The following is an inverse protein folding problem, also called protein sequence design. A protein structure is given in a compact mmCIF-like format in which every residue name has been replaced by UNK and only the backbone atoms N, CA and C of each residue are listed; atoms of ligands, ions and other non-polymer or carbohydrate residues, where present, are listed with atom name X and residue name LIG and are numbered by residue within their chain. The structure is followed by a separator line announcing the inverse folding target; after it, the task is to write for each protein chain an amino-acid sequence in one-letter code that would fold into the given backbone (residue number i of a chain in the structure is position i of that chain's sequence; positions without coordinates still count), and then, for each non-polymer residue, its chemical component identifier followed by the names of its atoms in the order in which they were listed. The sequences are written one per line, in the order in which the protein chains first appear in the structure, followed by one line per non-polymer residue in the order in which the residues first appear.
data_IF_865010691616
#
_entry.id   IF_865010691616
#
_cell.length_a   1.000
_cell.length_b   1.000
_cell.length_c   1.000
_cell.angle_alpha   90.00
_cell.angle_beta   90.00
_cell.angle_gamma   90.00
#
_symmetry.space_group_name_H-M   'P 1'
#
loop_
_entity.id
_entity.type
_entity.pdbx_description
1 polymer ?
#
# COMPACT_ATOMS: atom_id res chain seq x y z
N UNK A 1 -29.61 18.40 -11.83
CA UNK A 1 -29.09 19.99 -12.74
C UNK A 1 -29.98 20.18 -13.73
N UNK A 2 -30.02 21.56 -12.98
CA UNK A 2 -31.12 22.12 -13.87
C UNK A 2 -30.97 22.71 -15.00
N UNK A 3 -31.97 23.12 -16.21
CA UNK A 3 -31.38 23.18 -17.58
C UNK A 3 -31.29 24.73 -17.50
N UNK A 4 -31.46 25.47 -16.61
CA UNK A 4 -30.55 26.92 -16.66
C UNK A 4 -29.32 27.23 -16.29
N UNK A 5 -28.84 26.24 -15.72
CA UNK A 5 -27.50 26.01 -15.54
C UNK A 5 -26.37 25.82 -16.28
N UNK A 6 -26.55 24.76 -17.12
CA UNK A 6 -26.14 24.25 -18.22
C UNK A 6 -26.48 25.51 -19.45
N UNK A 7 -27.75 25.99 -19.95
CA UNK A 7 -27.32 27.25 -20.47
C UNK A 7 -26.33 28.27 -20.02
N UNK A 8 -26.88 29.04 -19.02
CA UNK A 8 -25.65 29.85 -18.42
C UNK A 8 -24.29 29.43 -18.95
N UNK A 9 -23.69 27.98 -18.43
CA UNK A 9 -22.52 27.85 -18.36
C UNK A 9 -21.80 27.51 -19.47
N UNK A 10 -22.99 26.81 -20.85
CA UNK A 10 -22.70 26.95 -22.14
C UNK A 10 -22.18 28.40 -23.22
N UNK A 11 -23.01 29.30 -22.55
CA UNK A 11 -22.87 30.55 -22.94
C UNK A 11 -21.51 31.48 -22.90
N UNK A 12 -20.99 31.03 -21.36
CA UNK A 12 -19.46 31.17 -20.84
C UNK A 12 -18.84 30.85 -21.58
N UNK A 13 -18.79 29.72 -21.83
CA UNK A 13 -17.80 28.59 -21.70
C UNK A 13 -17.88 27.67 -23.28
N UNK A 14 -18.79 27.89 -24.19
CA UNK A 14 -19.12 27.05 -25.19
C UNK A 14 -18.28 27.73 -26.42
N UNK A 15 -17.06 27.31 -26.68
CA UNK A 15 -16.33 27.67 -28.07
C UNK A 15 -16.89 27.22 -29.33
N UNK A 16 -17.47 27.80 -30.37
CA UNK A 16 -17.97 27.86 -31.72
C UNK A 16 -17.41 26.50 -32.14
N UNK A 17 -17.79 25.63 -32.89
CA UNK A 17 -16.97 24.44 -33.81
C UNK A 17 -16.02 25.33 -34.48
N UNK A 18 -15.20 25.05 -34.71
CA UNK A 18 -14.05 25.11 -35.78
C UNK A 18 -14.33 24.86 -37.13
N UNK A 19 -14.84 23.59 -37.23
CA UNK A 19 -15.82 23.15 -38.41
C UNK A 19 -17.18 22.44 -38.41
N UNK A 20 -17.65 22.50 -38.73
CA UNK A 20 -19.13 21.96 -38.93
C UNK A 20 -19.14 20.82 -39.20
N UNK A 21 -18.37 19.70 -39.69
CA UNK A 21 -19.08 18.24 -39.51
C UNK A 21 -18.94 17.64 -38.13
N UNK A 22 -19.39 16.26 -37.96
CA UNK A 22 -19.08 15.55 -36.63
C UNK A 22 -17.92 15.76 -36.13
N UNK A 23 -17.47 15.84 -34.74
CA UNK A 23 -16.35 15.63 -33.92
C UNK A 23 -15.98 14.01 -34.38
N UNK A 24 -16.82 13.10 -34.24
CA UNK A 24 -16.75 11.58 -34.77
C UNK A 24 -16.11 11.81 -35.82
N UNK A 25 -15.12 12.40 -36.27
CA UNK A 25 -14.36 11.49 -37.75
C UNK A 25 -13.75 10.14 -37.66
N UNK A 26 -13.73 9.27 -38.24
CA UNK A 26 -12.83 7.90 -38.55
C UNK A 26 -11.77 8.63 -39.08
N UNK A 27 -10.35 8.60 -38.38
CA UNK A 27 -8.81 8.48 -39.28
C UNK A 27 -8.57 8.06 -40.36
N UNK A 28 -8.52 9.29 -41.09
CA UNK A 28 -8.03 9.00 -42.11
C UNK A 28 -6.66 8.46 -42.62
N UNK A 29 -5.50 8.83 -42.02
CA UNK A 29 -4.39 8.93 -42.16
C UNK A 29 -3.88 7.70 -41.82
N UNK A 30 -2.75 7.49 -42.08
CA UNK A 30 -1.72 6.25 -41.62
C UNK A 30 -1.81 5.94 -40.00
N UNK A 31 -1.87 4.87 -39.69
CA UNK A 31 -1.35 4.74 -38.13
C UNK A 31 -0.12 5.93 -37.58
N UNK A 32 0.83 5.48 -38.42
CA UNK A 32 1.97 6.01 -38.26
C UNK A 32 2.14 7.72 -37.85
N UNK A 33 1.46 8.22 -38.76
CA UNK A 33 0.33 9.88 -38.41
C UNK A 33 0.14 9.84 -37.13
N UNK A 34 -0.79 8.74 -36.38
CA UNK A 34 -1.52 8.73 -35.71
C UNK A 34 -0.77 8.99 -34.45
N UNK A 35 0.25 7.90 -34.51
CA UNK A 35 1.25 7.96 -33.26
C UNK A 35 1.85 8.99 -33.04
N UNK A 36 2.40 9.63 -33.93
CA UNK A 36 2.92 10.49 -34.48
C UNK A 36 2.34 12.00 -33.68
N UNK A 37 0.97 12.33 -33.60
CA UNK A 37 0.00 12.99 -33.21
C UNK A 37 -0.25 12.99 -32.46
N UNK A 38 -0.29 11.98 -31.72
CA UNK A 38 -0.90 11.53 -30.22
C UNK A 38 0.61 11.73 -29.48
N UNK A 39 1.96 11.60 -29.81
CA UNK A 39 3.23 11.15 -28.95
C UNK A 39 3.24 12.66 -28.31
N UNK A 40 3.60 12.54 -27.16
CA UNK A 40 3.98 13.73 -26.34
C UNK A 40 5.23 14.70 -27.14
N UNK A 41 5.01 15.71 -26.69
CA UNK A 41 6.31 16.50 -27.96
C UNK A 41 6.58 17.23 -26.79
N UNK A 42 8.30 17.44 -26.50
CA UNK A 42 8.74 18.53 -25.54
C UNK A 42 10.31 18.74 -26.55
N UNK A 43 10.17 20.23 -26.61
CA UNK A 43 11.66 20.97 -26.96
C UNK A 43 12.61 20.76 -25.54
N UNK A 44 13.83 19.92 -26.28
CA UNK A 44 14.88 20.06 -25.24
C UNK A 44 16.11 20.29 -25.75
N UNK A 45 17.12 20.69 -25.18
CA UNK A 45 18.46 20.83 -25.70
C UNK A 45 19.28 19.27 -25.25
N UNK A 46 19.96 18.68 -25.69
CA UNK A 46 20.86 17.59 -25.83
C UNK A 46 22.39 17.83 -24.79
N UNK A 47 22.60 16.98 -24.09
CA UNK A 47 23.39 17.24 -23.51
C UNK A 47 24.80 16.85 -24.26
N UNK A 48 25.86 17.35 -23.28
CA UNK A 48 27.20 17.09 -24.14
C UNK A 48 27.74 15.41 -24.78
N UNK A 49 26.76 14.55 -23.50
CA UNK A 49 26.80 12.65 -23.81
C UNK A 49 25.75 12.31 -24.78
N UNK A 50 24.98 13.21 -25.36
CA UNK A 50 23.92 13.31 -26.13
C UNK A 50 22.73 12.53 -25.35
N UNK A 51 22.75 12.76 -24.00
CA UNK A 51 21.37 12.24 -23.46
C UNK A 51 20.90 13.31 -23.14
N UNK A 52 19.20 13.32 -22.88
CA UNK A 52 18.04 14.10 -22.28
C UNK A 52 16.91 13.69 -21.30
N UNK A 53 17.00 14.34 -20.40
CA UNK A 53 16.27 13.31 -19.38
C UNK A 53 15.28 14.05 -19.17
N UNK A 54 13.45 13.38 -19.40
CA UNK A 54 12.60 13.73 -19.50
C UNK A 54 11.43 12.73 -18.36
N UNK A 55 10.72 12.95 -18.04
CA UNK A 55 9.42 12.57 -17.13
C UNK A 55 10.49 11.30 -16.52
N UNK A 56 11.31 11.92 -15.73
CA UNK A 56 12.19 10.68 -14.67
C UNK A 56 13.09 9.57 -15.31
N UNK A 57 13.11 9.95 -16.65
CA UNK A 57 13.78 8.88 -17.23
C UNK A 57 15.03 9.48 -18.35
N UNK A 58 16.22 9.33 -17.96
CA UNK A 58 17.22 9.36 -19.13
C UNK A 58 17.53 8.71 -20.02
N UNK A 59 17.25 9.40 -21.30
CA UNK A 59 17.42 8.93 -22.90
C UNK A 59 18.96 8.67 -23.26
N UNK A 60 19.58 7.66 -23.97
CA UNK A 60 20.92 8.21 -24.80
C UNK A 60 20.31 8.27 -26.25
N UNK A 61 20.83 8.65 -26.77
CA UNK A 61 20.67 8.96 -28.35
C UNK A 61 21.18 8.62 -28.99
N UNK A 62 21.18 7.43 -29.85
CA UNK A 62 21.95 6.70 -30.29
C UNK A 62 22.18 7.52 -32.09
N UNK A 63 23.38 7.50 -32.89
CA UNK A 63 23.55 8.49 -33.53
C UNK A 63 24.89 7.56 -34.28
N UNK A 64 24.22 7.58 -35.47
CA UNK A 64 25.11 6.24 -37.09
C UNK A 64 26.71 7.53 -37.09
N UNK A 65 26.44 8.70 -37.28
CA UNK A 65 28.12 9.74 -37.13
C UNK A 65 28.73 10.22 -36.27
N UNK A 66 29.83 10.84 -36.29
CA UNK A 66 30.60 11.63 -35.36
C UNK A 66 29.19 13.06 -34.76
N UNK A 67 28.87 12.28 -33.38
CA UNK A 67 27.69 13.16 -32.57
C UNK A 67 28.08 14.04 -32.14
N UNK A 68 29.03 14.94 -32.36
CA UNK A 68 30.05 16.17 -32.09
C UNK A 68 28.68 17.37 -31.91
N UNK A 69 28.19 17.23 -33.57
CA UNK A 69 27.02 18.92 -33.88
C UNK A 69 25.98 18.36 -33.31
N UNK A 70 25.37 17.40 -32.40
CA UNK A 70 24.28 17.48 -31.86
C UNK A 70 24.43 18.04 -30.05
N UNK A 71 25.76 18.19 -29.55
CA UNK A 71 26.17 18.38 -28.20
C UNK A 71 25.69 19.81 -27.98
N UNK A 72 24.86 19.90 -27.28
CA UNK A 72 24.09 21.28 -26.76
C UNK A 72 22.97 21.54 -28.15
N UNK A 73 22.84 20.79 -28.70
CA UNK A 73 21.41 21.55 -29.60
C UNK A 73 19.93 21.48 -29.24
N UNK A 74 19.54 22.00 -29.81
CA UNK A 74 17.77 22.22 -29.45
C UNK A 74 17.20 21.21 -30.47
N UNK A 75 16.31 19.99 -29.88
CA UNK A 75 15.69 18.87 -30.34
C UNK A 75 14.38 18.90 -29.96
N UNK A 76 13.65 18.12 -30.97
CA UNK A 76 12.23 17.60 -30.83
C UNK A 76 12.30 16.58 -29.79
N UNK A 77 11.84 16.24 -28.45
CA UNK A 77 11.32 14.90 -28.65
C UNK A 77 10.19 14.71 -28.72
N UNK A 78 10.14 13.34 -29.05
CA UNK A 78 8.40 12.62 -29.32
C UNK A 78 8.93 11.27 -28.66
N UNK A 79 7.61 11.47 -27.77
CA UNK A 79 7.64 10.32 -26.51
C UNK A 79 6.40 9.66 -27.16
N UNK A 80 6.42 8.20 -27.10
CA UNK A 80 5.26 7.48 -27.89
C UNK A 80 4.43 6.88 -26.78
N UNK A 81 3.18 6.93 -26.69
CA UNK A 81 2.44 5.31 -25.42
C UNK A 81 3.50 4.44 -25.64
N UNK A 82 3.92 4.04 -26.03
CA UNK A 82 4.55 2.56 -26.19
C UNK A 82 6.32 2.63 -25.38
N UNK A 83 6.15 3.96 -25.01
CA UNK A 83 7.67 4.56 -24.03
C UNK A 83 8.73 4.66 -24.84
N UNK A 84 8.44 4.72 -26.66
CA UNK A 84 9.41 4.81 -27.90
C UNK A 84 10.01 6.52 -27.43
N UNK A 85 11.09 6.53 -28.09
CA UNK A 85 11.50 8.05 -28.12
C UNK A 85 12.06 7.99 -29.40
N UNK A 86 11.43 8.99 -30.05
CA UNK A 86 12.26 9.66 -31.35
C UNK A 86 12.83 11.05 -30.74
N UNK A 87 13.87 11.31 -31.28
CA UNK A 87 14.27 12.78 -31.39
C UNK A 87 14.48 12.94 -32.77
N UNK A 88 13.63 14.43 -33.26
CA UNK A 88 14.24 15.53 -34.07
C UNK A 88 14.98 16.16 -34.14
N UNK A 89 15.84 16.22 -34.65
CA UNK A 89 17.21 17.22 -34.97
C UNK A 89 17.04 17.76 -36.56
N UNK A 90 16.95 18.67 -36.68
CA UNK A 90 16.65 19.31 -38.28
C UNK A 90 15.91 18.32 -39.10
N UNK A 91 16.70 17.88 -40.06
CA UNK A 91 15.95 16.75 -40.74
C UNK A 91 16.29 15.66 -40.35
N UNK A 92 16.89 14.87 -39.42
CA UNK A 92 17.03 13.64 -38.82
C UNK A 92 16.07 13.19 -37.84
N UNK A 93 15.42 12.01 -37.71
CA UNK A 93 15.10 11.07 -36.95
C UNK A 93 16.03 10.07 -36.22
N UNK A 94 16.15 10.26 -35.05
CA UNK A 94 17.02 9.71 -34.05
C UNK A 94 16.54 8.58 -33.06
N UNK A 95 16.49 7.65 -32.95
CA UNK A 95 16.52 6.80 -32.08
C UNK A 95 16.76 6.74 -30.73
N UNK A 96 16.17 7.07 -29.46
CA UNK A 96 16.65 6.75 -28.25
C UNK A 96 16.28 6.08 -27.61
N UNK A 97 17.87 5.47 -26.57
CA UNK A 97 17.13 4.24 -25.45
C UNK A 97 17.51 4.47 -24.06
N UNK A 98 16.75 4.26 -23.27
CA UNK A 98 16.70 4.39 -21.89
C UNK A 98 17.35 4.09 -21.20
N UNK A 99 18.25 4.71 -20.81
CA UNK A 99 19.63 4.64 -20.21
C UNK A 99 19.61 4.25 -18.45
N UNK A 100 18.67 5.05 -18.07
CA UNK A 100 18.97 5.59 -16.42
C UNK A 100 17.12 5.64 -16.07
N UNK A 101 16.74 5.15 -15.25
CA UNK A 101 15.12 5.56 -14.79
C UNK A 101 15.61 6.58 -13.31
N UNK A 102 15.22 7.46 -13.12
CA UNK A 102 15.03 8.06 -11.67
C UNK A 102 13.68 7.73 -11.09
N UNK A 103 13.56 8.02 -9.92
CA UNK A 103 12.49 7.79 -8.42
C UNK A 103 11.72 9.64 -9.14
N UNK A 104 10.53 9.54 -9.66
CA UNK A 104 9.88 10.43 -9.75
C UNK A 104 9.59 11.16 -8.99
N UNK A 105 9.27 12.16 -8.05
CA UNK A 105 8.63 12.48 -7.40
C UNK A 105 6.92 12.33 -7.24
N UNK A 106 6.68 11.93 -6.18
CA UNK A 106 5.25 11.82 -6.12
C UNK A 106 4.79 13.40 -6.31
N UNK A 107 3.42 13.78 -7.16
CA UNK A 107 3.10 14.40 -7.17
C UNK A 107 2.77 15.29 -6.26
N UNK A 108 2.76 17.12 -5.87
CA UNK A 108 2.21 17.15 -4.99
C UNK A 108 1.59 16.67 -3.86
N UNK A 109 1.48 16.71 -3.00
CA UNK A 109 0.32 16.38 -2.04
C UNK A 109 -0.63 17.54 -1.39
N UNK A 110 -1.93 17.75 -2.00
CA UNK A 110 -2.61 18.61 -1.48
C UNK A 110 -2.98 18.28 0.11
N UNK A 111 -3.84 19.30 0.99
CA UNK A 111 -3.79 19.12 2.29
C UNK A 111 -4.65 18.08 3.02
N UNK A 112 -5.51 18.01 2.00
CA UNK A 112 -6.68 16.92 1.95
C UNK A 112 -6.35 15.50 1.88
N UNK A 113 -5.27 15.05 1.17
CA UNK A 113 -4.75 13.79 0.61
C UNK A 113 -3.78 13.66 1.61
N UNK A 114 -3.78 14.36 2.26
CA UNK A 114 -2.30 14.30 3.70
C UNK A 114 -2.91 13.97 4.65
N UNK A 115 -3.93 14.61 4.97
CA UNK A 115 -5.24 14.84 5.77
C UNK A 115 -5.59 12.73 6.09
N UNK A 116 -6.02 12.78 5.22
CA UNK A 116 -6.86 11.03 4.49
C UNK A 116 -5.73 10.20 5.34
N UNK A 117 -4.66 10.70 4.73
CA UNK A 117 -3.09 9.08 5.32
C UNK A 117 -2.95 9.32 6.40
N UNK A 118 -3.27 11.03 7.35
CA UNK A 118 -2.64 10.48 8.58
C UNK A 118 -4.07 9.66 9.25
N UNK A 119 -5.39 9.96 8.74
CA UNK A 119 -6.45 9.41 9.43
C UNK A 119 -6.23 7.81 9.27
N UNK A 120 -6.06 7.17 8.10
CA UNK A 120 -6.07 5.98 8.02
C UNK A 120 -4.97 5.55 8.69
N UNK A 121 -3.49 6.07 9.19
CA UNK A 121 -2.69 5.61 10.08
C UNK A 121 -3.16 6.26 11.20
N UNK A 122 -3.70 6.68 11.76
CA UNK A 122 -4.51 6.89 13.13
C UNK A 122 -5.12 5.67 13.36
N UNK A 123 -6.19 5.15 12.24
CA UNK A 123 -7.09 4.75 12.73
C UNK A 123 -6.50 2.95 12.65
N UNK A 124 -5.42 2.76 11.61
CA UNK A 124 -4.26 1.33 12.10
C UNK A 124 -3.71 1.68 13.26
N UNK A 125 -3.26 2.33 13.77
CA UNK A 125 -2.81 2.56 14.97
C UNK A 125 -3.64 2.08 16.29
N UNK A 126 -5.09 2.65 16.34
CA UNK A 126 -6.30 2.33 16.96
C UNK A 126 -6.51 0.84 16.78
N UNK A 127 -6.69 0.35 15.88
CA UNK A 127 -6.98 -1.17 15.97
C UNK A 127 -5.79 -2.11 16.25
N UNK A 128 -4.36 -1.62 16.07
CA UNK A 128 -3.21 -2.22 16.38
C UNK A 128 -3.42 -1.98 17.87
N UNK A 129 -3.82 -1.00 18.38
CA UNK A 129 -3.78 -0.63 20.05
C UNK A 129 -5.14 -1.98 20.65
N UNK A 130 -6.34 -1.95 20.25
CA UNK A 130 -7.34 -2.96 20.68
C UNK A 130 -6.68 -4.32 20.25
N UNK A 131 -6.03 -4.64 19.21
CA UNK A 131 -5.96 -5.99 18.87
C UNK A 131 -4.52 -6.44 20.28
N UNK A 132 -3.66 -5.49 20.42
CA UNK A 132 -2.76 -5.87 21.58
C UNK A 132 -3.39 -5.63 22.78
N UNK A 133 -4.27 -4.84 23.17
CA UNK A 133 -5.21 -4.87 24.33
C UNK A 133 -5.86 -6.35 24.39
N UNK A 134 -6.53 -7.00 23.44
CA UNK A 134 -7.20 -8.15 23.24
C UNK A 134 -5.94 -9.13 23.69
N UNK A 135 -4.69 -9.49 22.65
CA UNK A 135 -3.64 -10.24 23.02
C UNK A 135 -3.54 -10.16 24.60
N UNK A 136 -3.12 -9.01 25.23
CA UNK A 136 -2.65 -9.40 26.67
C UNK A 136 -4.25 -9.09 27.11
N UNK A 137 -4.90 -9.43 27.13
CA UNK A 137 -6.10 -9.95 28.06
C UNK A 137 -6.70 -11.62 27.70
N UNK A 138 -6.03 -11.80 26.86
CA UNK A 138 -5.92 -13.33 26.30
C UNK A 138 -4.65 -13.98 27.03
N UNK A 139 -4.08 -13.36 27.03
CA UNK A 139 -2.60 -13.89 27.65
C UNK A 139 -2.99 -14.30 29.92
N UNK A 140 -3.97 -13.56 29.79
CA UNK A 140 -4.78 -14.01 31.91
C UNK A 140 -5.31 -14.96 30.97
N UNK A 141 -5.93 -14.79 30.03
CA UNK A 141 -6.58 -16.58 30.41
C UNK A 141 -5.96 -17.37 30.16
N UNK A 142 -4.48 -17.59 29.18
CA UNK A 142 -3.74 -19.24 29.14
C UNK A 142 -2.79 -19.09 30.07
N UNK A 143 -2.34 -17.87 30.78
CA UNK A 143 -1.33 -18.41 32.18
C UNK A 143 -2.38 -19.04 33.11
N UNK A 144 -3.57 -19.69 33.16
CA UNK A 144 -4.69 -20.39 34.41
C UNK A 144 -4.35 -21.75 33.33
N UNK A 145 -3.81 -21.77 32.40
CA UNK A 145 -3.98 -23.48 31.99
C UNK A 145 -2.69 -24.32 32.98
N UNK A 146 -2.73 -25.11 33.76
CA UNK A 146 -1.50 -25.79 34.27
C UNK A 146 -0.95 -26.48 33.33
N UNK A 147 0.24 -26.25 33.13
CA UNK A 147 1.56 -26.93 32.83
C UNK A 147 1.11 -28.64 32.40
N UNK A 148 0.41 -28.68 31.91
CA UNK A 148 0.34 -30.72 31.75
C UNK A 148 0.07 -31.10 30.35
N UNK A 149 1.74 -31.22 29.61
CA UNK A 149 1.49 -31.54 28.22
C UNK A 149 3.10 -30.94 27.70
N UNK A 150 4.08 -31.85 28.31
CA UNK A 150 5.23 -31.81 27.69
C UNK A 150 6.68 -32.83 28.24
N UNK A 151 5.99 -33.97 28.35
CA UNK A 151 7.06 -34.91 28.63
C UNK A 151 6.72 -35.88 27.95
N UNK A 152 7.10 -35.71 26.79
CA UNK A 152 7.22 -37.07 25.34
C UNK A 152 8.16 -37.66 25.78
N UNK A 153 7.16 -38.86 26.72
CA UNK A 153 7.54 -40.23 26.81
C UNK A 153 9.01 -41.04 25.72
N UNK A 154 10.24 -40.83 26.16
CA UNK A 154 10.71 -41.93 25.94
C UNK A 154 10.87 -43.25 27.21
N UNK A 155 9.92 -44.19 26.61
CA UNK A 155 9.70 -45.88 26.89
C UNK A 155 8.78 -46.26 26.55
N UNK A 156 9.01 -47.52 26.05
CA UNK A 156 8.21 -48.18 24.90
C UNK A 156 7.03 -48.97 25.80
N UNK A 157 5.86 -48.97 24.91
CA UNK A 157 4.36 -49.68 25.24
C UNK A 157 4.81 -50.73 25.14
N UNK A 158 4.73 -51.98 26.27
CA UNK A 158 4.53 -53.41 26.35
C UNK A 158 3.05 -53.16 26.73
N UNK A 159 2.28 -54.48 26.37
CA UNK A 159 0.90 -54.71 26.88
C UNK A 159 0.89 -55.67 27.84
N UNK A 160 0.44 -55.22 28.93
CA UNK A 160 0.37 -56.14 30.11
C UNK A 160 -1.36 -56.25 30.33
N UNK A 161 -2.11 -56.64 29.69
CA UNK A 161 -3.36 -57.67 30.64
C UNK A 161 -3.36 -57.28 31.67
N UNK A 162 -4.78 -56.65 31.64
CA UNK A 162 -5.90 -55.74 32.63
C UNK A 162 -6.72 -57.10 33.38
N UNK A 163 -6.42 -57.71 34.63
CA UNK A 163 -7.35 -58.27 35.64
C UNK A 163 -6.46 -57.89 36.79
N UNK A 164 -7.93 -57.57 37.83
CA UNK A 164 -7.85 -57.12 39.24
C UNK A 164 -7.76 -55.42 38.71
N UNK A 165 -8.76 -54.98 39.82
CA UNK A 165 -9.24 -53.22 40.17
C UNK A 165 -8.20 -53.36 41.25
N UNK A 166 -7.40 -52.64 40.79
CA UNK A 166 -6.01 -51.58 41.62
C UNK A 166 -6.63 -50.22 41.69
N UNK A 167 -7.11 -50.38 43.18
CA UNK A 167 -7.12 -48.66 44.05
C UNK A 167 -5.75 -47.97 43.56
N UNK A 168 -5.42 -46.50 42.77
CA UNK A 168 -4.10 -45.61 43.31
C UNK A 168 -4.53 -45.02 44.13
N UNK A 169 -3.23 -45.72 45.30
CA UNK A 169 -3.10 -44.57 46.15
C UNK A 169 -2.14 -43.67 46.17
N UNK A 170 -2.38 -42.51 45.97
CA UNK A 170 -1.37 -41.50 45.61
C UNK A 170 -0.99 -41.24 47.27
N UNK A 171 0.07 -40.91 47.90
CA UNK A 171 0.68 -40.47 49.25
C UNK A 171 1.34 -39.33 48.71
N UNK A 172 0.40 -37.97 48.96
CA UNK A 172 1.42 -36.75 49.14
C UNK A 172 0.98 -35.61 50.46
N UNK A 173 1.34 -35.46 51.18
CA UNK A 173 0.91 -34.43 52.53
C UNK A 173 -0.63 -34.99 53.29
N UNK A 174 -0.62 -36.20 53.66
CA UNK A 174 -2.01 -35.90 54.87
C UNK A 174 -3.34 -36.25 54.47
N UNK A 175 -3.64 -36.17 53.08
CA UNK A 175 -5.03 -36.35 52.66
C UNK A 175 -5.22 -37.65 51.53
N UNK A 176 -6.39 -38.18 51.61
CA UNK A 176 -6.70 -39.05 50.78
C UNK A 176 -7.95 -38.55 49.85
N UNK A 177 -8.14 -38.23 48.49
CA UNK A 177 -9.59 -38.00 48.26
C UNK A 177 -9.66 -39.03 46.58
N UNK A 178 -10.59 -39.24 46.51
CA UNK A 178 -11.17 -40.47 45.44
C UNK A 178 -11.69 -39.31 44.29
N UNK A 179 -11.94 -39.32 43.37
CA UNK A 179 -13.04 -38.36 42.18
C UNK A 179 -13.77 -39.11 41.32
N UNK A 180 -14.85 -39.70 41.04
CA UNK A 180 -14.99 -40.35 39.92
C UNK A 180 -15.43 -38.80 38.35
N UNK A 181 -15.50 -39.46 37.36
CA UNK A 181 -15.13 -38.15 36.44
C UNK A 181 -16.78 -38.35 35.87
N UNK A 182 -17.68 -37.26 36.26
CA UNK A 182 -18.44 -37.18 34.90
C UNK A 182 -18.68 -35.81 34.16
N UNK A 183 -19.13 -35.95 32.77
CA UNK A 183 -19.49 -35.41 31.73
C UNK A 183 -20.48 -34.14 31.94
N UNK A 184 -19.96 -32.95 31.29
CA UNK A 184 -20.89 -31.68 30.89
C UNK A 184 -21.59 -30.69 31.69
N UNK A 185 -21.48 -29.50 31.39
CA UNK A 185 -22.57 -28.66 31.32
C UNK A 185 -21.79 -27.40 30.20
N UNK A 186 -23.10 -26.51 29.81
CA UNK A 186 -23.60 -25.60 29.47
C UNK A 186 -24.37 -24.04 30.52
N UNK A 187 -23.52 -23.16 30.64
CA UNK A 187 -24.54 -22.13 31.58
C UNK A 187 -25.26 -21.26 30.68
N UNK A 188 -26.21 -20.46 30.91
CA UNK A 188 -26.35 -19.20 31.07
C UNK A 188 -26.74 -18.50 31.93
N UNK A 189 -26.64 -17.20 31.73
CA UNK A 189 -27.05 -16.16 32.61
C UNK A 189 -26.84 -16.01 34.00
N UNK A 190 -26.15 -14.59 34.22
CA UNK A 190 -26.43 -14.09 35.93
C UNK A 190 -25.79 -12.58 35.45
N UNK A 191 -26.83 -11.47 35.52
CA UNK A 191 -26.18 -9.78 35.46
C UNK A 191 -25.26 -10.22 36.71
N UNK A 192 -24.19 -9.10 36.65
CA UNK A 192 -24.45 -7.75 37.52
C UNK A 192 -23.03 -6.69 37.31
N UNK A 193 -23.55 -5.41 37.21
CA UNK A 193 -23.06 -4.05 37.89
C UNK A 193 -21.79 -3.47 37.42
N UNK A 194 -22.26 -1.99 36.74
CA UNK A 194 -21.02 -0.86 37.01
C UNK A 194 -20.65 -0.47 37.86
N UNK A 195 -19.54 -0.27 38.43
CA UNK A 195 -18.73 0.38 39.03
C UNK A 195 -17.88 1.64 38.54
N UNK A 196 -18.56 3.02 38.36
CA UNK A 196 -17.25 3.77 37.77
C UNK A 196 -16.51 4.22 39.25
N UNK A 197 -15.41 4.87 39.35
CA UNK A 197 -14.81 5.70 40.00
C UNK A 197 -13.20 5.33 40.28
N UNK A 198 -12.32 5.98 40.17
CA UNK A 198 -12.22 7.53 39.49
C UNK A 198 -10.58 8.27 38.99
N UNK A 199 -10.68 9.48 38.66
CA UNK A 199 -9.41 9.86 37.24
C UNK A 199 -8.63 10.48 38.58
N UNK A 200 -7.55 10.24 38.47
CA UNK A 200 -6.67 11.10 38.95
C UNK A 200 -5.43 11.52 37.77
N UNK A 201 -5.29 12.80 37.35
CA UNK A 201 -4.41 13.62 36.39
C UNK A 201 -3.17 13.73 36.96
N UNK A 202 -1.98 13.28 35.95
CA UNK A 202 -0.97 13.87 36.49
C UNK A 202 -0.44 14.55 35.22
N UNK A 203 -0.56 16.01 35.46
CA UNK A 203 0.00 16.96 34.59
C UNK A 203 1.81 16.89 34.63
N UNK A 204 2.13 16.52 33.58
CA UNK A 204 3.62 16.57 33.06
C UNK A 204 3.87 17.78 32.76
N UNK A 205 4.99 19.06 33.47
CA UNK A 205 5.16 20.40 32.71
C UNK A 205 6.89 19.59 32.58
N UNK A 206 6.71 20.77 31.22
CA UNK A 206 8.17 20.64 30.31
C UNK A 206 9.15 21.68 31.17
N UNK A 207 10.27 21.23 31.07
CA UNK A 207 11.54 21.80 31.04
C UNK A 207 12.35 21.45 29.37
N UNK A 208 12.37 22.94 29.09
CA UNK A 208 13.21 23.42 27.98
C UNK A 208 14.73 23.81 28.75
N UNK A 209 15.55 23.10 28.02
CA UNK A 209 16.75 23.44 28.77
C UNK A 209 18.22 23.68 27.18
N UNK A 210 18.62 24.41 26.87
CA UNK A 210 19.54 24.92 25.66
C UNK A 210 20.44 24.07 25.95
#
# INVERSE_FOLDING_TARGET
MTKGFVKTSNKKFAVPRRDANGAHRPWTKTEAVRDHALARHEERVLSKALTVCTGGTMDGIKTGGRGTAMRGARATLHRFMNKDIRVHYKVRILVGTAFKTFPMQSPAEDATTIDLRIETVLAARSLQALHKARTRAGITLTRLTPLWGRARARYPSKPHDCKRGHYLWWRNRGHFYCALTTIGFDPPLAHLRLRHFGVQQKRIIHYLTI
#
